data_IF_794869253316
#
_entry.id   IF_794869253316
#
_cell.length_a   1.000
_cell.length_b   1.000
_cell.length_c   1.000
_cell.angle_alpha   90.00
_cell.angle_beta   90.00
_cell.angle_gamma   90.00
#
_symmetry.space_group_name_H-M   'P 1'
#
loop_
_entity.id
_entity.type
_entity.pdbx_description
1 polymer ?
#
# COMPACT_ATOMS: atom_id res chain seq x y z
N UNK A 1 33.64 6.41 16.85
CA UNK A 1 32.41 6.28 16.56
C UNK A 1 32.95 4.65 15.33
N UNK A 2 32.37 4.20 15.20
CA UNK A 2 32.48 2.52 13.99
C UNK A 2 32.24 3.54 12.93
N UNK A 3 33.12 3.83 12.23
CA UNK A 3 33.05 4.26 10.79
C UNK A 3 33.61 2.93 9.89
N UNK A 4 32.05 2.68 9.37
CA UNK A 4 31.89 1.66 8.42
C UNK A 4 30.64 0.38 9.00
N UNK A 5 30.53 0.14 8.15
CA UNK A 5 29.99 -1.35 7.89
C UNK A 5 30.59 -2.45 7.97
N UNK A 6 29.94 -3.90 8.99
CA UNK A 6 30.77 -4.70 9.67
C UNK A 6 30.32 -5.52 8.64
N UNK A 7 30.83 -6.95 8.23
CA UNK A 7 30.93 -7.98 7.66
C UNK A 7 29.80 -9.17 8.26
N UNK A 8 28.13 -9.05 8.49
CA UNK A 8 27.80 -10.56 9.17
C UNK A 8 28.31 -11.65 9.12
N UNK A 9 29.17 -12.06 8.65
CA UNK A 9 29.98 -13.05 8.06
C UNK A 9 31.44 -13.42 8.76
N UNK A 10 32.22 -12.32 8.58
CA UNK A 10 33.65 -12.39 8.74
C UNK A 10 33.81 -11.37 9.74
N UNK A 11 33.04 -10.49 9.91
CA UNK A 11 33.11 -9.82 10.64
C UNK A 11 34.18 -8.45 10.95
N UNK A 12 34.47 -8.67 9.63
CA UNK A 12 35.50 -7.44 8.68
C UNK A 12 34.51 -6.27 8.43
N UNK A 13 35.36 -4.70 8.89
CA UNK A 13 34.85 -3.68 8.19
C UNK A 13 34.56 -3.95 6.84
N UNK A 14 33.62 -3.33 6.24
CA UNK A 14 33.58 -3.05 4.46
C UNK A 14 33.15 -0.90 4.66
N UNK A 15 33.59 -1.00 3.30
CA UNK A 15 33.35 0.25 3.22
C UNK A 15 31.85 0.22 2.34
N UNK A 16 31.14 1.33 2.27
CA UNK A 16 30.05 1.44 1.36
C UNK A 16 29.97 0.91 0.21
N UNK A 17 30.90 1.84 -0.09
CA UNK A 17 31.04 1.95 -1.58
C UNK A 17 31.21 0.53 -2.17
N UNK A 18 32.15 -0.54 -1.69
CA UNK A 18 31.97 -2.10 -2.19
C UNK A 18 30.75 -2.71 -2.16
N UNK A 19 29.65 -2.51 -1.68
CA UNK A 19 28.66 -3.15 -1.42
C UNK A 19 27.78 -2.31 -2.59
N UNK A 20 28.14 -1.21 -3.15
CA UNK A 20 27.00 -0.87 -4.20
C UNK A 20 26.95 -1.44 -5.42
N UNK A 21 27.81 -1.93 -5.70
CA UNK A 21 28.10 -2.60 -7.29
C UNK A 21 27.89 -4.32 -7.17
N UNK A 22 28.15 -4.30 -5.79
CA UNK A 22 27.51 -6.33 -5.60
C UNK A 22 28.43 -6.65 -4.01
N UNK A 23 26.08 -7.28 -3.50
CA UNK A 23 26.50 -7.45 -2.33
C UNK A 23 27.50 -8.34 -1.85
N UNK A 24 28.89 -8.55 -1.57
CA UNK A 24 29.92 -9.91 -1.74
C UNK A 24 30.58 -9.20 -0.77
N UNK A 25 30.94 -9.49 0.24
CA UNK A 25 31.94 -9.31 1.37
C UNK A 25 33.34 -8.87 0.12
N UNK A 26 34.20 -7.93 0.44
CA UNK A 26 35.82 -8.29 0.11
C UNK A 26 36.71 -8.96 0.55
N UNK A 27 36.14 -9.19 1.69
CA UNK A 27 37.10 -9.88 2.61
C UNK A 27 36.84 -11.18 2.49
N UNK A 28 35.96 -11.98 2.98
CA UNK A 28 35.53 -13.43 2.67
C UNK A 28 34.98 -13.81 1.25
N UNK A 29 34.66 -13.18 0.90
CA UNK A 29 33.99 -13.23 -0.74
C UNK A 29 32.25 -13.76 -0.85
N UNK A 30 32.13 -14.13 0.60
CA UNK A 30 30.55 -14.40 0.78
C UNK A 30 29.30 -13.33 0.06
N UNK A 31 28.59 -14.05 -0.44
CA UNK A 31 27.48 -13.49 -0.80
C UNK A 31 26.06 -13.09 0.17
N UNK A 32 25.77 -11.65 0.22
CA UNK A 32 25.24 -11.25 1.14
C UNK A 32 23.97 -10.83 0.76
N UNK A 33 23.88 -11.21 -0.49
CA UNK A 33 22.40 -11.28 -1.28
C UNK A 33 21.58 -12.28 -0.93
N UNK A 34 21.43 -12.81 0.45
CA UNK A 34 20.43 -13.71 1.03
C UNK A 34 19.37 -13.31 2.08
N UNK A 35 18.21 -14.41 2.53
CA UNK A 35 17.50 -14.33 3.38
C UNK A 35 18.37 -14.17 4.78
N UNK A 36 18.99 -14.75 5.30
CA UNK A 36 19.83 -15.05 6.14
C UNK A 36 20.31 -13.65 6.60
N UNK A 37 20.54 -12.60 5.89
CA UNK A 37 21.19 -11.47 6.40
C UNK A 37 20.09 -10.26 5.90
N UNK A 38 18.82 -10.65 6.01
CA UNK A 38 17.46 -9.59 5.67
C UNK A 38 17.95 -7.86 6.26
N UNK A 39 17.94 -8.08 7.70
CA UNK A 39 18.05 -6.75 8.24
C UNK A 39 19.43 -6.92 8.00
N UNK A 40 20.31 -6.90 7.86
CA UNK A 40 21.66 -6.09 7.39
C UNK A 40 21.25 -5.70 5.80
N UNK A 41 20.32 -6.42 4.82
CA UNK A 41 19.67 -5.58 3.18
C UNK A 41 18.83 -4.19 3.34
N UNK A 42 18.41 -4.93 4.56
CA UNK A 42 17.04 -3.56 4.81
C UNK A 42 17.84 -2.23 5.90
N UNK A 43 18.81 -2.58 6.41
CA UNK A 43 19.63 -1.70 6.91
C UNK A 43 20.40 -0.69 5.36
N UNK A 44 20.57 -1.47 5.05
CA UNK A 44 21.96 -1.09 3.37
C UNK A 44 20.60 -0.25 2.70
N UNK A 45 19.52 -0.48 2.08
CA UNK A 45 18.43 0.02 1.83
C UNK A 45 18.21 1.43 2.77
N UNK A 46 17.95 1.61 3.75
CA UNK A 46 17.00 2.36 4.34
C UNK A 46 18.07 3.36 4.73
N UNK A 47 19.13 3.01 4.60
CA UNK A 47 20.65 3.99 4.76
C UNK A 47 20.99 4.77 3.00
N UNK A 48 20.60 4.20 1.86
CA UNK A 48 20.45 4.18 0.80
C UNK A 48 21.52 4.05 0.03
N UNK A 49 22.38 2.88 0.89
CA UNK A 49 23.86 2.56 0.41
C UNK A 49 23.99 1.07 -0.81
N UNK A 50 22.54 0.60 -0.94
CA UNK A 50 22.44 -0.16 -2.12
C UNK A 50 21.21 0.25 -2.45
N UNK A 51 20.95 0.76 -3.61
CA UNK A 51 20.05 1.33 -4.59
C UNK A 51 19.53 0.04 -5.38
N UNK A 52 20.40 -1.37 -5.79
CA UNK A 52 20.13 -1.85 -6.55
C UNK A 52 19.48 -3.85 -6.14
N UNK A 53 18.74 -3.35 -5.00
CA UNK A 53 18.24 -4.51 -4.07
C UNK A 53 16.63 -4.31 -5.14
N UNK A 54 16.60 -5.30 -5.29
CA UNK A 54 14.90 -5.46 -5.60
C UNK A 54 14.14 -5.39 -4.58
N UNK A 55 13.48 -4.93 -4.00
CA UNK A 55 12.50 -5.90 -3.09
C UNK A 55 11.36 -6.73 -3.63
N UNK A 56 11.11 -6.68 -4.83
CA UNK A 56 10.53 -8.40 -4.89
C UNK A 56 10.58 -9.22 -5.27
N UNK A 57 12.69 -9.26 -4.90
CA UNK A 57 13.65 -10.51 -5.16
C UNK A 57 12.92 -11.87 -4.07
N UNK A 58 12.34 -12.59 -5.32
CA UNK A 58 11.71 -14.08 -3.96
C UNK A 58 12.74 -14.80 -3.88
N UNK A 59 13.94 -14.69 -4.17
CA UNK A 59 15.47 -15.44 -3.60
C UNK A 59 15.17 -14.94 -1.61
N UNK A 60 15.54 -13.78 -1.24
CA UNK A 60 15.20 -12.90 -0.32
C UNK A 60 14.10 -12.61 0.42
N UNK A 61 13.04 -12.10 -0.39
CA UNK A 61 11.69 -11.37 0.46
C UNK A 61 10.56 -12.90 -0.25
N UNK A 62 10.63 -14.12 -0.30
CA UNK A 62 10.28 -14.83 -0.65
C UNK A 62 9.02 -15.27 0.33
N UNK A 63 8.90 -15.07 1.46
CA UNK A 63 8.21 -15.45 2.57
C UNK A 63 6.81 -14.40 3.57
N UNK A 64 7.25 -13.32 2.71
CA UNK A 64 6.41 -11.62 2.89
C UNK A 64 5.43 -11.84 1.49
N UNK A 65 5.77 -12.55 0.28
CA UNK A 65 5.05 -12.61 -0.87
C UNK A 65 4.02 -13.79 -0.12
N UNK A 66 2.55 -12.84 0.04
CA UNK A 66 1.15 -13.13 0.75
C UNK A 66 1.00 -14.28 -1.08
N UNK A 67 0.66 -15.58 -0.73
CA UNK A 67 0.08 -16.36 -2.48
C UNK A 67 -1.04 -15.81 -2.58
N UNK A 68 -0.82 -15.14 -3.40
CA UNK A 68 -1.24 -14.42 -4.56
C UNK A 68 -1.86 -15.61 -5.79
N UNK A 69 -2.09 -16.37 -5.27
CA UNK A 69 -2.81 -17.69 -6.14
C UNK A 69 -4.60 -17.16 -6.06
N UNK A 70 -5.08 -16.57 -6.89
CA UNK A 70 -6.39 -16.20 -6.75
C UNK A 70 -7.46 -17.84 -7.74
N UNK A 71 -6.70 -18.51 -7.53
CA UNK A 71 -7.33 -19.94 -7.52
C UNK A 71 -7.18 -20.70 -6.28
N UNK A 72 -7.15 -20.15 -5.48
CA UNK A 72 -7.55 -20.42 -3.70
C UNK A 72 -9.06 -19.76 -3.68
N UNK A 73 -9.69 -20.65 -3.41
CA UNK A 73 -11.04 -20.46 -2.75
C UNK A 73 -11.06 -19.26 -1.75
N UNK A 74 -11.39 -18.30 -1.14
CA UNK A 74 -11.41 -17.88 0.05
C UNK A 74 -12.26 -17.86 1.09
N UNK A 75 -11.64 -18.67 2.10
CA UNK A 75 -12.22 -19.13 3.15
C UNK A 75 -12.97 -17.93 3.57
N UNK A 76 -14.38 -17.86 3.17
CA UNK A 76 -15.58 -17.42 4.03
C UNK A 76 -16.36 -16.52 2.64
N UNK A 77 -17.91 -16.88 3.37
CA UNK A 77 -19.36 -16.42 2.46
C UNK A 77 -19.19 -15.09 2.65
N UNK A 78 -18.70 -14.29 1.80
CA UNK A 78 -19.60 -12.93 1.87
C UNK A 78 -20.72 -12.51 2.46
N UNK A 79 -21.39 -13.42 1.75
CA UNK A 79 -23.12 -13.36 2.20
C UNK A 79 -23.34 -13.82 3.83
N UNK A 80 -22.38 -14.14 4.29
CA UNK A 80 -22.54 -14.21 5.76
C UNK A 80 -22.48 -12.60 6.58
N UNK A 81 -21.90 -11.95 5.94
CA UNK A 81 -21.85 -10.33 6.24
C UNK A 81 -22.21 -9.56 5.69
N UNK A 82 -23.30 -10.23 5.04
CA UNK A 82 -24.26 -8.89 4.23
C UNK A 82 -25.57 -8.96 5.35
N UNK A 83 -25.53 -7.84 5.96
CA UNK A 83 -26.34 -7.50 6.95
C UNK A 83 -27.99 -7.41 6.25
N UNK A 84 -28.57 -8.31 6.99
CA UNK A 84 -30.11 -8.45 6.10
C UNK A 84 -30.78 -6.91 6.40
N UNK A 85 -31.92 -7.17 5.06
CA UNK A 85 -32.16 -5.98 4.45
C UNK A 85 -33.10 -5.35 5.76
N UNK A 86 -33.98 -6.23 6.74
CA UNK A 86 -34.60 -6.26 7.67
C UNK A 86 -34.14 -4.89 8.67
N UNK A 87 -32.58 -4.86 8.72
CA UNK A 87 -31.85 -3.61 8.98
C UNK A 87 -32.31 -2.26 8.66
N UNK A 88 -32.45 -1.95 7.60
CA UNK A 88 -32.50 -0.84 6.66
C UNK A 88 -33.81 -0.52 7.18
N UNK A 89 -34.67 -1.15 7.32
CA UNK A 89 -36.42 -0.65 7.76
C UNK A 89 -36.87 0.74 8.67
N UNK A 90 -35.26 0.32 9.61
CA UNK A 90 -35.41 1.63 11.19
C UNK A 90 -35.68 2.68 10.58
N UNK A 91 -35.12 3.47 9.50
CA UNK A 91 -35.08 4.96 8.72
C UNK A 91 -36.11 5.04 7.77
N UNK A 92 -36.60 4.24 7.46
CA UNK A 92 -37.14 4.42 5.85
C UNK A 92 -38.74 4.78 6.70
N UNK A 93 -38.73 4.25 7.71
CA UNK A 93 -40.02 4.75 8.25
C UNK A 93 -40.25 5.87 8.96
N UNK A 94 -38.80 6.71 9.18
CA UNK A 94 -39.07 7.21 9.95
C UNK A 94 -38.93 9.32 9.21
N UNK A 95 -38.20 8.57 7.74
CA UNK A 95 -37.73 9.90 7.10
C UNK A 95 -39.06 10.35 6.22
N UNK A 96 -40.02 10.03 6.52
CA UNK A 96 -41.52 10.74 5.42
C UNK A 96 -42.05 11.44 6.32
N UNK A 97 -41.61 12.64 6.41
CA UNK A 97 -42.93 13.92 7.33
C UNK A 97 -44.56 13.83 6.56
N UNK A 98 -45.12 13.02 7.08
CA UNK A 98 -46.50 13.10 6.81
C UNK A 98 -46.47 15.11 7.56
N UNK A 99 -46.94 15.97 6.39
CA UNK A 99 -47.07 16.95 6.17
C UNK A 99 -46.33 18.43 5.26
N UNK A 100 -47.03 17.46 4.07
CA UNK A 100 -46.80 19.38 2.99
C UNK A 100 -47.36 19.82 3.25
N UNK A 101 -47.20 20.86 3.72
CA UNK A 101 -47.86 22.32 4.28
C UNK A 101 -46.75 22.97 3.72
N UNK A 102 -46.86 23.78 2.55
CA UNK A 102 -46.14 24.30 1.82
C UNK A 102 -45.00 25.59 2.52
N UNK A 103 -43.95 26.01 2.23
CA UNK A 103 -43.26 27.45 2.48
C UNK A 103 -43.06 27.23 3.82
N UNK A 104 -41.73 27.21 3.96
CA UNK A 104 -40.63 27.84 4.67
C UNK A 104 -39.24 27.61 4.76
N UNK A 105 -38.10 28.06 3.81
CA UNK A 105 -37.09 27.81 3.36
C UNK A 105 -36.02 26.83 4.41
N UNK A 106 -35.60 26.14 3.89
CA UNK A 106 -34.67 24.88 5.01
C UNK A 106 -32.83 25.90 4.78
N UNK A 107 -32.65 26.29 5.82
CA UNK A 107 -32.04 27.63 5.76
C UNK A 107 -30.13 26.75 5.55
N UNK A 108 -30.14 26.12 5.74
CA UNK A 108 -29.25 25.00 6.43
C UNK A 108 -28.19 24.19 5.17
N UNK A 109 -29.46 24.26 3.96
CA UNK A 109 -28.88 23.04 2.73
C UNK A 109 -28.25 23.82 1.73
N UNK A 110 -27.22 24.03 1.31
CA UNK A 110 -26.75 24.54 0.18
C UNK A 110 -26.80 23.10 -0.46
N UNK A 111 -27.90 23.48 -1.81
CA UNK A 111 -27.93 22.20 -2.63
C UNK A 111 -26.89 22.37 -3.57
N UNK A 112 -26.04 21.02 -3.65
CA UNK A 112 -24.83 20.90 -4.35
C UNK A 112 -25.39 21.56 -6.18
N UNK A 113 -24.54 22.44 -6.35
CA UNK A 113 -24.58 22.66 -8.09
C UNK A 113 -23.69 21.58 -8.91
N UNK A 114 -23.09 20.81 -8.57
CA UNK A 114 -21.99 20.08 -9.19
C UNK A 114 -22.33 18.77 -9.96
N UNK A 115 -24.09 18.67 -9.09
CA UNK A 115 -24.83 16.64 -9.78
C UNK A 115 -24.43 17.27 -11.27
N UNK A 116 -24.66 18.12 -12.04
CA UNK A 116 -24.81 18.79 -13.73
C UNK A 116 -23.08 19.05 -14.51
N UNK A 117 -22.33 18.95 -13.36
CA UNK A 117 -21.12 19.00 -14.01
C UNK A 117 -20.54 17.62 -14.41
N UNK A 118 -21.12 17.23 -16.25
CA UNK A 118 -20.85 16.67 -16.67
C UNK A 118 -19.25 15.79 -16.79
N UNK A 119 -19.28 14.15 -16.04
CA UNK A 119 -18.10 14.06 -15.50
C UNK A 119 -16.84 13.70 -17.17
N UNK A 120 -17.61 13.49 -18.30
CA UNK A 120 -16.86 13.93 -19.45
C UNK A 120 -15.88 15.26 -19.76
N UNK A 121 -16.66 16.39 -19.08
CA UNK A 121 -15.94 17.55 -19.31
C UNK A 121 -14.46 17.75 -18.57
N UNK A 122 -14.15 17.14 -17.45
CA UNK A 122 -13.59 17.04 -16.58
C UNK A 122 -12.40 16.78 -17.43
N UNK A 123 -12.17 15.06 -17.85
CA UNK A 123 -11.27 14.56 -18.75
C UNK A 123 -10.68 15.07 -19.73
N UNK A 124 -11.47 15.81 -20.19
CA UNK A 124 -11.34 17.04 -21.94
C UNK A 124 -10.19 18.02 -21.09
N UNK A 125 -10.00 18.70 -19.94
CA UNK A 125 -9.28 19.40 -20.08
C UNK A 125 -7.68 19.63 -20.16
N UNK A 126 -7.03 18.46 -19.55
CA UNK A 126 -6.38 18.19 -20.44
C UNK A 126 -5.53 17.84 -21.75
N UNK A 127 -6.67 18.16 -22.48
CA UNK A 127 -6.36 17.47 -23.70
C UNK A 127 -6.22 18.74 -25.20
N UNK A 128 -6.67 20.29 -24.49
CA UNK A 128 -6.64 21.15 -25.53
C UNK A 128 -5.40 22.16 -24.84
N UNK A 129 -4.52 21.67 -25.67
CA UNK A 129 -3.69 22.69 -25.89
C UNK A 129 -4.01 24.29 -26.21
#
# INVERSE_FOLDING_TARGET
MLEGLICPVCENTIEEVDLRDSLKCPHCSANLKSRKFLDFLEFLMANGIVENLDFFDQQVYSDDVDDLDQTKEEEGDPSEFEKKKDLFNIYENELHPKNVEENEGIKDYTQFEGINDDWEEFNDRDLKS
#
